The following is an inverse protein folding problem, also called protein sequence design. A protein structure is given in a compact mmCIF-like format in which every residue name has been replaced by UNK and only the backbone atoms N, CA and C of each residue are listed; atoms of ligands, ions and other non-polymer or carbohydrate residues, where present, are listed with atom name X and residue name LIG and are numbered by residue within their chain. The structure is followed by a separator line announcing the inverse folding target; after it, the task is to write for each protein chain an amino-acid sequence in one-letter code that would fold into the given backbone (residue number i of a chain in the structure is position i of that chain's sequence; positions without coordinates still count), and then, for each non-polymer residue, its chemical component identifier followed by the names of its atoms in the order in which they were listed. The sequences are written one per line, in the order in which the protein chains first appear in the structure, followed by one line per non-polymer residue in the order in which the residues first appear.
data_IF_287799990131
#
_entry.id   IF_287799990131
#
_cell.length_a   1.000
_cell.length_b   1.000
_cell.length_c   1.000
_cell.angle_alpha   90.00
_cell.angle_beta   90.00
_cell.angle_gamma   90.00
#
_symmetry.space_group_name_H-M   'P 1'
#
loop_
_entity.id
_entity.type
_entity.pdbx_description
1 polymer ?
#
# COMPACT_ATOMS: atom_id res chain seq x y z
N UNK A 1 -7.90 -36.50 -55.59
CA UNK A 1 -7.45 -35.71 -55.20
C UNK A 1 -7.84 -34.85 -54.26
N UNK A 2 -7.41 -34.87 -52.86
CA UNK A 2 -7.74 -34.11 -51.53
C UNK A 2 -9.03 -33.69 -51.42
N UNK A 3 -9.59 -33.28 -50.35
CA UNK A 3 -9.20 -32.84 -48.88
C UNK A 3 -9.56 -33.39 -47.54
N UNK A 4 -8.04 -33.76 -46.72
CA UNK A 4 -8.30 -33.87 -45.31
C UNK A 4 -8.97 -32.41 -45.06
N UNK A 5 -9.93 -32.45 -43.82
CA UNK A 5 -10.40 -31.09 -42.86
C UNK A 5 -9.60 -31.49 -42.19
N UNK A 6 -8.68 -30.67 -41.60
CA UNK A 6 -7.82 -30.61 -40.15
C UNK A 6 -8.36 -29.55 -39.68
N UNK A 7 -9.48 -30.34 -38.14
CA UNK A 7 -9.84 -29.78 -37.05
C UNK A 7 -8.75 -29.43 -36.35
N UNK A 8 -8.20 -28.05 -36.45
CA UNK A 8 -7.30 -27.71 -35.31
C UNK A 8 -8.15 -27.00 -33.32
N UNK A 9 -8.22 -27.79 -33.41
CA UNK A 9 -8.81 -27.52 -31.69
C UNK A 9 -7.62 -26.81 -30.55
N UNK A 10 -8.04 -25.04 -30.92
CA UNK A 10 -7.20 -24.03 -30.50
C UNK A 10 -7.57 -24.37 -28.52
N UNK A 11 -7.06 -24.92 -27.83
CA UNK A 11 -7.01 -24.84 -26.30
C UNK A 11 -5.86 -23.39 -26.11
N UNK A 12 -7.31 -22.55 -25.80
CA UNK A 12 -7.13 -21.57 -24.90
C UNK A 12 -6.35 -21.70 -23.71
N UNK A 13 -5.37 -21.92 -23.50
CA UNK A 13 -4.60 -21.92 -22.02
C UNK A 13 -5.02 -20.43 -21.27
N UNK A 14 -6.10 -20.11 -20.51
CA UNK A 14 -6.61 -19.03 -19.98
C UNK A 14 -4.90 -18.91 -18.71
N UNK A 15 -3.88 -17.79 -19.09
CA UNK A 15 -3.41 -17.71 -17.91
C UNK A 15 -3.98 -16.75 -17.12
N UNK A 16 -4.18 -17.37 -16.07
CA UNK A 16 -4.86 -15.90 -15.13
C UNK A 16 -3.36 -15.59 -14.63
N UNK A 17 -3.28 -14.39 -15.28
CA UNK A 17 -2.50 -13.49 -14.80
C UNK A 17 -2.67 -13.18 -13.00
N UNK A 18 -2.21 -13.50 -12.23
CA UNK A 18 -2.61 -12.93 -10.83
C UNK A 18 -1.66 -11.63 -11.05
N UNK A 19 -2.45 -10.41 -11.41
CA UNK A 19 -1.60 -9.01 -11.16
C UNK A 19 -1.16 -9.42 -9.48
N UNK A 20 0.37 -8.96 -9.07
CA UNK A 20 1.01 -9.08 -7.83
C UNK A 20 -0.04 -7.60 -7.32
N UNK A 21 -0.49 -8.14 -6.68
CA UNK A 21 -1.04 -7.07 -5.86
C UNK A 21 -0.38 -6.02 -4.85
N UNK A 22 0.90 -6.49 -5.15
CA UNK A 22 2.52 -5.79 -4.36
C UNK A 22 3.22 -5.63 -5.70
N UNK A 23 4.15 -4.39 -6.09
CA UNK A 23 4.98 -4.02 -6.87
C UNK A 23 6.73 -4.05 -5.84
N UNK A 24 7.34 -4.28 -6.73
CA UNK A 24 8.54 -3.81 -5.89
C UNK A 24 9.79 -3.13 -7.10
N UNK A 25 10.27 -2.63 -6.68
CA UNK A 25 11.57 -1.79 -7.25
C UNK A 25 12.69 -2.78 -7.26
N UNK A 26 13.82 -2.40 -8.75
CA UNK A 26 14.60 -3.52 -8.46
C UNK A 26 16.26 -2.54 -7.55
N UNK A 27 17.03 -3.10 -7.15
CA UNK A 27 17.87 -1.97 -6.62
C UNK A 27 18.59 -1.00 -7.43
N UNK A 28 18.53 -0.88 -8.44
CA UNK A 28 18.77 0.21 -9.49
C UNK A 28 17.70 0.98 -10.39
N UNK A 29 16.59 0.34 -9.73
CA UNK A 29 15.82 0.82 -10.54
C UNK A 29 14.78 2.50 -10.18
N UNK A 30 14.74 3.54 -11.12
CA UNK A 30 14.42 4.80 -10.67
C UNK A 30 12.74 4.54 -10.14
N UNK A 31 12.63 5.34 -8.88
CA UNK A 31 10.90 6.22 -8.75
C UNK A 31 10.50 6.23 -9.66
N UNK A 32 9.10 5.97 -9.90
CA UNK A 32 8.44 6.20 -11.16
C UNK A 32 7.76 8.02 -10.62
N UNK A 33 6.91 8.50 -11.32
CA UNK A 33 6.40 9.98 -11.41
C UNK A 33 5.44 9.98 -11.36
N UNK A 34 4.90 11.13 -10.33
CA UNK A 34 3.66 11.86 -9.73
C UNK A 34 3.33 12.52 -8.74
N UNK A 35 2.32 12.55 -8.33
CA UNK A 35 1.87 14.13 -7.62
C UNK A 35 1.40 13.74 -6.32
N UNK A 36 1.85 13.87 -4.97
CA UNK A 36 0.59 13.61 -3.84
C UNK A 36 -0.72 13.97 -3.62
N UNK A 37 -0.94 15.33 -4.59
CA UNK A 37 -2.46 15.81 -5.15
C UNK A 37 -3.11 14.75 -6.03
N UNK A 38 -2.61 13.49 -6.25
CA UNK A 38 -3.38 12.64 -7.18
C UNK A 38 -4.00 11.79 -6.11
N UNK A 39 -3.39 11.85 -4.79
CA UNK A 39 -4.06 10.57 -3.63
C UNK A 39 -4.44 11.25 -2.88
N UNK A 40 -5.32 12.33 -3.09
CA UNK A 40 -6.30 12.91 -2.80
C UNK A 40 -7.65 12.13 -1.74
N UNK A 41 -8.04 11.36 -2.49
CA UNK A 41 -8.62 10.18 -2.17
C UNK A 41 -8.24 9.74 -1.07
N UNK A 42 -7.12 9.52 -0.28
CA UNK A 42 -7.16 9.03 0.94
C UNK A 42 -7.85 9.81 2.07
N UNK A 43 -7.88 10.77 1.58
CA UNK A 43 -8.24 11.65 2.62
C UNK A 43 -9.21 11.67 4.02
N UNK A 44 -8.97 11.27 4.68
CA UNK A 44 -10.24 10.69 5.51
C UNK A 44 -9.84 9.77 6.74
N UNK A 45 -10.59 9.26 7.38
CA UNK A 45 -11.09 8.25 8.67
C UNK A 45 -11.42 6.92 8.20
N UNK A 46 -10.22 5.93 8.37
CA UNK A 46 -10.26 4.92 7.78
C UNK A 46 -10.12 3.75 9.01
N UNK A 47 -11.37 2.43 9.25
CA UNK A 47 -11.35 1.81 9.88
C UNK A 47 -11.97 0.62 9.04
N UNK A 48 -11.12 -0.02 10.14
CA UNK A 48 -10.46 -2.24 9.21
C UNK A 48 -10.37 -2.85 10.13
N UNK A 49 -9.55 -3.65 9.10
CA UNK A 49 -8.81 -4.83 10.10
C UNK A 49 -7.70 -5.35 9.51
N UNK A 50 -6.91 -6.16 9.80
CA UNK A 50 -5.62 -6.45 9.25
C UNK A 50 -4.71 -6.77 10.62
N UNK A 51 -3.67 -7.27 10.18
CA UNK A 51 -2.68 -8.50 11.24
C UNK A 51 -3.36 -9.20 11.94
N UNK A 52 -4.62 -9.36 11.73
CA UNK A 52 -5.42 -10.13 12.89
C UNK A 52 -6.46 -9.59 13.70
N UNK A 53 -6.31 -8.40 13.98
CA UNK A 53 -6.85 -7.20 14.52
C UNK A 53 -7.76 -6.25 14.22
N UNK A 54 -8.06 -4.91 14.94
CA UNK A 54 -8.31 -3.71 14.35
C UNK A 54 -7.37 -2.60 14.18
N UNK A 55 -8.16 -1.96 12.79
CA UNK A 55 -6.82 -1.25 12.22
C UNK A 55 -7.46 0.47 12.21
N UNK A 56 -6.92 1.22 12.38
CA UNK A 56 -7.72 2.33 11.95
C UNK A 56 -6.45 3.56 11.41
N UNK A 57 -6.92 4.21 10.78
CA UNK A 57 -6.19 5.33 9.75
C UNK A 57 -6.51 6.77 9.33
N UNK A 58 -5.88 7.87 10.26
CA UNK A 58 -6.28 8.60 9.54
C UNK A 58 -5.35 10.04 8.57
N UNK A 59 -5.79 10.12 7.45
CA UNK A 59 -5.16 10.78 6.14
C UNK A 59 -5.73 12.51 6.23
N UNK A 60 -4.34 13.07 6.43
CA UNK A 60 -4.71 14.69 6.65
C UNK A 60 -5.00 15.39 4.89
N UNK A 61 -5.66 16.05 3.84
CA UNK A 61 -5.59 16.51 2.94
C UNK A 61 -4.14 17.02 2.51
N UNK A 62 -3.41 16.87 1.81
CA UNK A 62 -2.28 17.14 1.44
C UNK A 62 -2.25 18.93 1.17
N UNK A 63 -0.98 19.33 1.17
CA UNK A 63 -0.67 20.35 1.38
C UNK A 63 0.67 20.55 0.97
N UNK A 64 1.11 21.37 -0.04
CA UNK A 64 2.34 21.61 -0.24
C UNK A 64 3.33 20.67 -0.90
N UNK A 65 2.87 19.03 -1.17
CA UNK A 65 3.49 18.31 -1.80
C UNK A 65 3.45 17.40 -0.84
N UNK A 66 2.78 17.73 0.68
CA UNK A 66 3.29 16.58 1.34
C UNK A 66 1.57 16.08 2.42
N UNK A 67 1.45 14.80 2.33
CA UNK A 67 0.35 14.26 3.05
C UNK A 67 0.84 14.12 4.04
N UNK A 68 0.12 13.82 5.60
CA UNK A 68 0.18 13.44 6.95
C UNK A 68 -0.70 12.30 7.16
N UNK A 69 -0.44 11.33 7.82
CA UNK A 69 -1.35 10.79 8.64
C UNK A 69 -1.02 9.69 9.95
N UNK A 70 -1.69 8.71 10.12
CA UNK A 70 -1.27 8.02 11.65
C UNK A 70 -2.05 6.79 11.27
N UNK A 71 -1.73 5.66 11.74
CA UNK A 71 -2.20 4.21 11.78
C UNK A 71 -2.17 4.20 13.03
N UNK A 72 -3.07 3.24 13.98
CA UNK A 72 -3.33 2.51 15.15
C UNK A 72 -3.54 0.98 14.80
N UNK A 73 -2.98 0.47 15.06
CA UNK A 73 -3.32 -1.74 15.73
C UNK A 73 -3.99 -1.57 17.02
N UNK A 74 -4.78 -2.27 17.06
CA UNK A 74 -5.45 -2.95 18.37
C UNK A 74 -5.51 -4.06 18.16
N UNK A 75 -5.36 -5.56 19.47
CA UNK A 75 -5.50 -5.86 19.44
C UNK A 75 -5.98 -6.39 21.08
N UNK A 76 -7.25 -7.44 21.24
CA UNK A 76 -8.03 -7.48 22.30
C UNK A 76 -7.94 -6.63 22.93
N UNK A 77 -8.65 -5.32 22.05
CA UNK A 77 -9.14 -3.80 23.04
C UNK A 77 -7.83 -3.50 23.42
N UNK A 78 -6.61 -3.68 23.42
CA UNK A 78 -5.35 -2.65 23.90
C UNK A 78 -4.99 -2.42 22.34
N UNK A 79 -3.85 -1.11 22.66
CA UNK A 79 -3.00 -0.89 21.40
C UNK A 79 -2.25 -1.47 21.39
N UNK A 80 -1.31 -1.57 20.46
CA UNK A 80 -0.11 -2.30 20.16
C UNK A 80 0.95 -1.95 19.98
N UNK A 81 0.85 -1.19 18.79
CA UNK A 81 1.53 -0.12 18.22
C UNK A 81 0.50 0.90 17.34
N UNK A 82 1.52 2.30 17.32
CA UNK A 82 0.77 3.54 16.55
C UNK A 82 2.20 3.69 15.17
N UNK A 83 1.90 3.98 14.42
CA UNK A 83 2.25 4.99 12.93
C UNK A 83 2.13 6.10 13.09
N UNK A 84 3.48 7.10 12.48
CA UNK A 84 3.52 8.11 12.18
C UNK A 84 3.90 8.35 10.62
N UNK A 85 3.28 8.46 9.62
CA UNK A 85 3.35 8.56 8.18
C UNK A 85 2.99 9.68 7.26
N UNK A 86 3.94 9.85 6.26
CA UNK A 86 4.16 11.07 5.48
C UNK A 86 4.48 10.67 4.36
N UNK A 87 3.41 11.14 3.14
CA UNK A 87 3.82 10.93 1.71
C UNK A 87 4.73 12.50 1.10
N UNK A 88 5.47 12.48 0.71
CA UNK A 88 6.57 13.60 0.74
C UNK A 88 7.27 13.73 -0.56
N UNK A 89 6.70 14.49 -1.50
CA UNK A 89 7.06 14.78 -3.02
C UNK A 89 8.29 15.08 -2.80
N UNK A 90 9.09 15.20 -3.47
CA UNK A 90 10.62 15.12 -3.78
C UNK A 90 10.77 15.00 -5.80
N UNK A 91 11.07 16.57 -6.56
CA UNK A 91 10.60 16.72 -7.91
C UNK A 91 9.90 15.90 -8.59
N UNK A 92 9.47 15.48 -9.01
CA UNK A 92 8.51 14.19 -10.28
C UNK A 92 7.96 13.32 -9.48
N UNK A 93 8.96 12.93 -7.78
CA UNK A 93 8.35 11.57 -7.33
C UNK A 93 7.55 12.16 -5.93
N UNK A 94 7.21 10.89 -5.52
CA UNK A 94 6.96 10.80 -4.09
C UNK A 94 7.66 9.71 -3.18
N UNK A 95 7.73 10.15 -2.10
CA UNK A 95 8.01 8.35 -1.30
C UNK A 95 6.78 8.39 0.24
N UNK A 96 6.78 7.75 0.31
CA UNK A 96 5.76 7.23 2.00
C UNK A 96 6.88 7.29 2.66
N UNK A 97 6.63 7.75 4.05
CA UNK A 97 8.06 7.69 4.80
C UNK A 97 6.77 7.38 6.27
N UNK A 98 7.36 6.22 6.75
CA UNK A 98 6.94 6.15 8.43
C UNK A 98 7.82 5.37 9.44
N UNK A 99 7.20 6.12 10.73
CA UNK A 99 7.60 5.41 11.86
C UNK A 99 6.90 4.54 12.94
N UNK A 100 7.15 3.67 13.39
CA UNK A 100 6.65 2.58 14.46
C UNK A 100 6.26 3.28 15.77
N UNK A 101 5.58 3.40 17.00
CA UNK A 101 5.50 3.53 18.10
C UNK A 101 5.31 2.20 19.14
N UNK A 102 6.09 2.50 19.95
CA UNK A 102 5.35 0.85 20.85
C UNK A 102 3.87 1.71 21.46
N UNK A 103 2.92 0.93 21.98
CA UNK A 103 2.02 1.23 23.13
C UNK A 103 2.19 2.71 24.28
N UNK A 104 3.44 2.52 24.52
CA UNK A 104 4.37 3.67 25.27
C UNK A 104 4.92 4.45 24.59
N UNK A 105 4.76 4.70 23.37
CA UNK A 105 5.16 5.62 22.38
C UNK A 105 7.08 5.39 21.76
N UNK A 106 7.41 4.41 22.98
CA UNK A 106 8.58 4.34 22.02
C UNK A 106 8.54 3.65 20.53
N UNK A 107 9.82 4.67 20.00
CA UNK A 107 10.08 4.62 18.48
C UNK A 107 10.66 2.85 18.55
N UNK A 108 10.20 2.38 16.95
CA UNK A 108 10.98 1.10 16.71
C UNK A 108 12.11 1.48 16.13
N UNK A 109 11.92 2.56 14.98
CA UNK A 109 13.28 2.87 13.91
C UNK A 109 14.27 3.48 15.04
N UNK A 110 15.62 3.56 14.92
CA UNK A 110 16.51 4.25 15.70
C UNK A 110 16.46 6.00 14.72
N UNK A 111 16.74 6.75 15.26
CA UNK A 111 17.29 7.96 15.17
C UNK A 111 16.11 8.71 14.08
N UNK A 112 17.30 9.00 12.97
CA UNK A 112 16.85 9.23 11.59
C UNK A 112 16.69 8.14 10.50
N UNK A 113 16.36 7.16 11.10
CA UNK A 113 15.98 5.88 10.14
C UNK A 113 14.46 6.22 9.77
N UNK A 114 14.00 5.81 9.25
CA UNK A 114 12.34 5.46 8.42
C UNK A 114 12.41 4.36 7.95
N UNK A 115 11.40 4.16 7.61
CA UNK A 115 10.57 3.02 6.66
C UNK A 115 9.89 3.62 5.64
N UNK A 116 10.51 3.27 4.28
CA UNK A 116 10.08 3.98 3.34
C UNK A 116 9.62 3.47 2.00
N UNK A 117 8.53 3.82 1.13
CA UNK A 117 8.30 3.21 0.00
C UNK A 117 7.93 4.01 -0.94
N UNK A 118 9.49 3.83 -1.45
CA UNK A 118 8.98 4.76 -2.61
C UNK A 118 8.03 4.41 -4.00
N UNK A 119 7.48 5.77 -4.77
CA UNK A 119 7.18 5.62 -5.86
C UNK A 119 7.13 4.49 -7.16
N UNK A 120 6.17 4.04 -7.25
CA UNK A 120 6.40 2.85 -8.56
C UNK A 120 5.27 3.73 -9.82
N UNK A 121 3.81 3.69 -9.31
CA UNK A 121 3.06 4.36 -10.55
C UNK A 121 1.52 4.64 -9.68
N UNK A 122 1.23 5.72 -10.32
CA UNK A 122 -0.41 6.01 -9.58
C UNK A 122 -0.86 5.93 -11.21
N UNK A 123 -2.55 5.43 -10.49
CA UNK A 123 -3.34 5.15 -10.80
C UNK A 123 -4.64 5.84 -10.78
N UNK A 124 -5.96 5.87 -11.14
CA UNK A 124 -6.86 6.78 -10.40
C UNK A 124 -7.48 7.07 -9.28
N UNK A 125 -7.33 5.59 -8.75
CA UNK A 125 -7.92 5.26 -7.19
C UNK A 125 -6.82 4.11 -6.94
N UNK A 126 -5.98 4.09 -7.33
CA UNK A 126 -4.54 3.17 -6.73
C UNK A 126 -3.26 3.86 -6.75
N UNK A 127 -2.76 3.36 -6.31
CA UNK A 127 -1.10 3.51 -5.93
C UNK A 127 -0.43 2.29 -5.44
N UNK A 128 0.85 2.11 -6.47
CA UNK A 128 1.67 1.44 -6.33
C UNK A 128 3.14 2.23 -6.12
N UNK A 129 3.59 1.72 -4.44
CA UNK A 129 4.75 2.25 -3.84
C UNK A 129 5.71 0.52 -3.75
N UNK A 130 6.96 0.92 -3.54
CA UNK A 130 8.05 -0.36 -3.58
C UNK A 130 7.60 -1.21 -2.25
N UNK A 131 7.27 -2.07 -2.46
CA UNK A 131 6.72 -3.17 -1.24
C UNK A 131 5.47 -2.74 -0.66
N UNK A 132 4.14 -1.78 -1.02
CA UNK A 132 3.19 -1.56 -0.54
C UNK A 132 2.04 -0.49 -1.68
N UNK A 133 0.89 -1.56 -1.57
CA UNK A 133 -0.09 -0.60 -2.85
C UNK A 133 -1.36 -0.53 -1.73
N UNK A 134 -1.82 0.70 -1.98
CA UNK A 134 -3.35 0.68 -1.87
C UNK A 134 -3.89 1.15 -2.87
N UNK A 135 -5.44 0.97 -3.07
CA UNK A 135 -6.34 0.86 -3.46
C UNK A 135 -7.65 1.46 -2.94
N UNK A 136 -8.66 2.48 -3.57
CA UNK A 136 -9.91 2.81 -3.01
C UNK A 136 -10.72 2.56 -4.36
N UNK A 137 -12.19 1.81 -3.65
CA UNK A 137 -12.89 0.97 -4.03
C UNK A 137 -14.38 1.73 -3.43
N UNK A 138 -14.92 2.42 -4.03
CA UNK A 138 -16.12 3.58 -3.33
C UNK A 138 -15.46 3.94 -2.11
N UNK A 139 -16.19 3.20 -0.74
CA UNK A 139 -15.89 3.55 0.77
C UNK A 139 -14.89 2.83 1.12
N UNK A 140 -14.71 1.65 0.29
CA UNK A 140 -13.48 0.99 1.00
C UNK A 140 -12.14 1.29 0.81
N UNK A 141 -10.83 0.98 0.90
CA UNK A 141 -9.76 1.38 1.22
C UNK A 141 -8.81 -0.03 1.69
N UNK A 142 -8.61 -0.62 0.18
CA UNK A 142 -7.62 -2.03 0.34
C UNK A 142 -6.20 -1.46 0.59
N UNK A 143 -5.14 -2.12 1.37
CA UNK A 143 -3.83 -2.12 1.85
C UNK A 143 -3.04 -3.60 1.82
N UNK A 144 -2.17 -3.41 0.84
CA UNK A 144 -1.90 -4.67 0.48
C UNK A 144 0.17 -3.79 1.17
N UNK A 145 0.76 -4.75 1.98
CA UNK A 145 2.54 -4.53 2.60
C UNK A 145 2.95 -6.16 2.24
N UNK A 146 3.94 -6.01 1.92
CA UNK A 146 4.90 -6.43 1.46
C UNK A 146 6.03 -7.11 2.28
N UNK A 147 5.49 -7.96 3.62
CA UNK A 147 5.82 -8.76 4.90
C UNK A 147 6.99 -9.18 4.66
N UNK A 148 8.34 -8.83 4.32
CA UNK A 148 9.90 -9.89 4.68
C UNK A 148 10.12 -10.07 6.01
N UNK A 149 10.43 -11.37 6.07
CA UNK A 149 10.58 -11.91 7.41
C UNK A 149 11.64 -13.52 6.96
N UNK A 150 12.46 -13.74 8.02
CA UNK A 150 13.54 -14.62 8.17
C UNK A 150 12.75 -16.10 7.54
N UNK A 151 11.18 -16.14 7.70
CA UNK A 151 10.80 -17.54 6.98
C UNK A 151 9.69 -17.25 6.00
N UNK A 152 10.54 -16.29 4.94
CA UNK A 152 9.52 -16.08 3.73
C UNK A 152 8.89 -14.92 4.58
N UNK A 153 8.36 -14.15 2.36
CA UNK A 153 8.06 -13.22 2.07
C UNK A 153 6.09 -13.25 2.84
N UNK A 154 5.59 -12.70 2.85
CA UNK A 154 4.11 -12.91 2.51
C UNK A 154 3.54 -11.07 2.02
N UNK A 155 2.64 -11.18 1.77
CA UNK A 155 1.91 -9.91 1.95
C UNK A 155 1.03 -10.07 2.74
N UNK A 156 0.49 -8.91 3.55
CA UNK A 156 -0.42 -8.79 4.56
C UNK A 156 -1.74 -7.80 3.82
N UNK A 157 -2.77 -8.13 4.00
CA UNK A 157 -3.86 -6.90 3.74
C UNK A 157 -4.60 -6.31 4.75
N UNK A 158 -4.77 -5.19 4.47
CA UNK A 158 -5.60 -4.24 5.45
C UNK A 158 -6.88 -4.03 4.37
N UNK A 159 -7.76 -4.06 5.48
CA UNK A 159 -9.08 -4.05 4.50
C UNK A 159 -10.02 -2.55 5.41
N UNK A 160 -10.27 -1.67 5.32
CA UNK A 160 -10.73 -0.35 5.57
C UNK A 160 -12.36 -0.18 4.79
N UNK A 161 -13.22 0.52 5.87
CA UNK A 161 -14.21 1.08 5.69
C UNK A 161 -14.08 2.70 5.73
N UNK A 162 -14.95 3.59 5.01
CA UNK A 162 -14.86 4.81 5.41
C UNK A 162 -15.34 5.45 6.75
N UNK A 163 -14.67 5.95 7.91
CA UNK A 163 -15.40 5.92 8.99
C UNK A 163 -15.93 7.74 8.76
N UNK A 164 -16.51 8.14 9.71
CA UNK A 164 -17.18 9.05 10.38
C UNK A 164 -16.39 9.56 11.89
N UNK A 165 -15.98 10.99 12.70
CA UNK A 165 -15.79 11.03 13.56
C UNK A 165 -16.65 11.44 14.46
#
# INVERSE_FOLDING_TARGET
MKSIILSLAFFLLSTQSFSQEVKTLSPDENPGKGKVSELDWLSGYWLGTGLGGECEEVWLPQKDGQMMGTFRFWNDGKLQFTEFFQLVEFGDSFTLKLKHYGADLNPWEENEEWTEFRLIEVGENKVWLDGLTMERVGDQMNVWVLMRSKNGDHVEKFEYQKGNF
#
